data_IF_222962842333
#
_entry.id   IF_222962842333
#
_cell.length_a   1.000
_cell.length_b   1.000
_cell.length_c   1.000
_cell.angle_alpha   90.00
_cell.angle_beta   90.00
_cell.angle_gamma   90.00
#
_symmetry.space_group_name_H-M   'P 1'
#
loop_
_entity.id
_entity.type
_entity.pdbx_description
1 polymer ?
#
# COMPACT_ATOMS: atom_id res chain seq x y z
N UNK A 1 -27.59 5.12 -1.93
CA UNK A 1 -27.56 4.97 -1.15
C UNK A 1 -27.27 3.18 -1.03
N UNK A 2 -27.18 2.75 -1.96
CA UNK A 2 -26.70 1.29 -2.84
C UNK A 2 -25.22 2.15 -2.80
N UNK A 3 -24.45 2.55 -3.31
CA UNK A 3 -23.47 3.29 -3.81
C UNK A 3 -22.48 3.12 -2.25
N UNK A 4 -22.88 4.04 -1.56
CA UNK A 4 -22.30 3.93 -0.09
C UNK A 4 -22.26 2.85 0.36
N UNK A 5 -23.11 2.14 0.60
CA UNK A 5 -23.48 0.47 1.55
C UNK A 5 -22.23 -0.57 0.66
N UNK A 6 -22.26 -0.07 -0.56
CA UNK A 6 -20.94 -1.01 -1.51
C UNK A 6 -19.64 -0.30 -1.39
N UNK A 7 -19.47 0.57 -0.84
CA UNK A 7 -18.10 1.26 -0.57
C UNK A 7 -17.76 1.16 0.50
N UNK A 8 -18.97 1.45 1.79
CA UNK A 8 -17.88 0.99 2.88
C UNK A 8 -17.97 -0.11 3.41
N UNK A 9 -18.78 -1.37 3.01
CA UNK A 9 -18.78 -2.57 3.34
C UNK A 9 -17.65 -3.76 2.52
N UNK A 10 -17.35 -3.60 1.11
CA UNK A 10 -16.66 -4.06 0.32
C UNK A 10 -15.40 -3.13 0.24
N UNK A 11 -15.30 -2.04 -0.44
CA UNK A 11 -13.88 -1.16 -0.49
C UNK A 11 -13.24 -0.61 0.95
N UNK A 12 -13.63 -0.08 1.71
CA UNK A 12 -13.25 0.15 3.45
C UNK A 12 -13.29 -1.47 4.00
N UNK A 13 -14.05 -1.81 4.33
CA UNK A 13 -14.38 -3.19 5.16
C UNK A 13 -13.39 -4.39 4.69
N UNK A 14 -13.31 -4.32 3.41
CA UNK A 14 -12.29 -5.99 2.61
C UNK A 14 -11.03 -5.01 2.15
N UNK A 15 -11.14 -4.19 1.19
CA UNK A 15 -10.03 -4.16 0.61
C UNK A 15 -9.15 -2.60 1.33
N UNK A 16 -9.54 -2.01 2.07
CA UNK A 16 -8.88 -1.23 2.79
C UNK A 16 -8.68 -1.31 4.27
N UNK A 17 -9.84 -2.11 5.10
CA UNK A 17 -9.24 -2.50 6.36
C UNK A 17 -8.66 -4.01 6.69
N UNK A 18 -9.30 -4.71 5.34
CA UNK A 18 -8.26 -6.05 5.66
C UNK A 18 -7.28 -6.44 4.59
N UNK A 19 -6.92 -5.85 3.70
CA UNK A 19 -5.55 -5.66 3.46
C UNK A 19 -4.95 -4.74 3.41
N UNK A 20 -5.17 -3.85 3.14
CA UNK A 20 -4.02 -2.46 3.39
C UNK A 20 -3.64 -2.15 4.29
N UNK A 21 -4.35 -1.92 5.51
CA UNK A 21 -4.03 -1.43 7.15
C UNK A 21 -3.86 -2.69 7.67
N UNK A 22 -4.28 -3.49 7.79
CA UNK A 22 -3.96 -5.19 8.46
C UNK A 22 -2.72 -5.27 8.04
N UNK A 23 -2.12 -5.29 6.42
CA UNK A 23 -0.91 -5.86 6.25
C UNK A 23 0.41 -4.90 6.92
N UNK A 24 -0.25 -3.29 6.69
CA UNK A 24 0.50 -2.28 7.01
C UNK A 24 1.22 -2.31 8.23
N UNK A 25 0.07 -2.82 9.37
CA UNK A 25 0.00 -3.32 10.86
C UNK A 25 0.93 -4.11 10.97
N UNK A 26 0.91 -5.81 10.14
CA UNK A 26 2.39 -6.99 10.24
C UNK A 26 3.59 -6.31 10.26
N UNK A 27 3.51 -5.37 8.63
CA UNK A 27 5.11 -4.42 8.79
C UNK A 27 5.46 -3.94 9.84
N UNK A 28 4.64 -2.68 10.61
CA UNK A 28 5.35 -2.26 11.43
C UNK A 28 5.25 -2.35 12.75
N UNK A 29 4.56 -4.02 12.96
CA UNK A 29 5.47 -4.78 13.83
C UNK A 29 6.44 -5.52 14.11
N UNK A 30 6.24 -6.21 12.78
CA UNK A 30 7.46 -7.17 12.26
C UNK A 30 8.76 -7.04 11.78
N UNK A 31 8.69 -5.44 11.18
CA UNK A 31 10.51 -4.80 10.66
C UNK A 31 10.83 -3.57 12.10
N UNK A 32 11.63 -4.16 12.93
CA UNK A 32 12.24 -3.56 14.26
C UNK A 32 12.82 -2.23 13.45
N UNK A 33 12.30 -0.86 14.15
CA UNK A 33 13.51 0.13 13.99
C UNK A 33 14.47 -0.03 14.69
N UNK A 34 15.34 -0.76 15.54
CA UNK A 34 16.37 -0.56 16.00
C UNK A 34 17.63 -1.23 15.07
N UNK A 35 17.68 -0.49 14.03
CA UNK A 35 19.44 0.03 13.75
C UNK A 35 20.46 -0.97 13.56
N UNK A 36 20.20 -2.28 13.24
CA UNK A 36 21.13 -3.08 12.64
C UNK A 36 21.56 -2.76 11.78
N UNK A 37 22.70 -2.93 10.84
CA UNK A 37 23.29 -2.37 9.56
C UNK A 37 22.36 -3.45 8.79
N UNK A 38 21.90 -2.95 7.46
CA UNK A 38 20.90 -3.76 6.85
C UNK A 38 19.55 -3.46 7.29
N UNK A 39 19.12 -2.35 7.70
CA UNK A 39 17.36 -2.37 7.97
C UNK A 39 16.60 -1.98 6.55
N UNK A 40 15.86 -2.84 7.02
CA UNK A 40 14.78 -3.10 6.00
C UNK A 40 13.73 -1.86 5.79
N UNK A 41 13.64 -0.86 6.13
CA UNK A 41 12.48 0.25 6.36
C UNK A 41 11.54 0.26 5.12
N UNK A 42 11.87 0.02 4.05
CA UNK A 42 11.63 0.29 2.88
C UNK A 42 10.18 -0.49 2.63
N UNK A 43 9.54 -1.85 3.00
CA UNK A 43 8.32 -2.56 2.62
C UNK A 43 7.59 -1.99 3.40
N UNK A 44 7.60 -0.91 4.26
CA UNK A 44 6.71 0.25 4.97
C UNK A 44 6.50 1.45 3.77
N UNK A 45 7.29 2.01 3.96
CA UNK A 45 7.04 3.01 2.54
C UNK A 45 6.48 2.87 1.40
N UNK A 46 7.22 1.39 0.89
CA UNK A 46 6.59 0.73 -0.75
C UNK A 46 5.20 0.69 -0.70
N UNK A 47 4.29 -0.50 0.46
CA UNK A 47 3.18 -0.89 0.62
C UNK A 47 2.57 0.31 0.71
N UNK A 48 2.64 1.52 1.59
CA UNK A 48 2.19 3.06 1.78
C UNK A 48 1.86 3.40 0.42
N UNK A 49 2.56 3.91 -0.49
CA UNK A 49 2.77 4.06 -1.71
C UNK A 49 2.06 3.60 -3.02
N UNK A 50 2.07 2.01 -3.07
CA UNK A 50 1.14 1.14 -3.38
C UNK A 50 -0.59 1.48 -3.11
N UNK A 51 -0.80 1.57 -1.59
CA UNK A 51 -1.97 1.64 -1.73
C UNK A 51 -2.24 3.39 -1.75
N UNK A 52 -1.45 4.31 -1.80
CA UNK A 52 -1.43 5.93 -2.37
C UNK A 52 -1.84 5.71 -4.39
N UNK A 53 -1.31 4.92 -5.03
CA UNK A 53 -1.41 5.22 -6.12
C UNK A 53 -2.35 4.17 -6.20
N UNK A 54 -2.88 3.46 -5.93
CA UNK A 54 -4.12 2.41 -6.42
C UNK A 54 -5.28 3.58 -5.95
N UNK A 55 -5.53 3.79 -4.88
CA UNK A 55 -6.65 4.80 -4.04
C UNK A 55 -6.45 6.27 -4.98
N UNK A 56 -5.14 7.08 -4.91
CA UNK A 56 -4.89 8.24 -6.08
C UNK A 56 -5.65 8.07 -7.45
N UNK A 57 -5.29 6.77 -8.19
CA UNK A 57 -6.53 6.26 -9.21
C UNK A 57 -8.01 6.68 -9.40
N UNK A 58 -8.45 6.23 -7.94
CA UNK A 58 -9.65 5.65 -8.30
C UNK A 58 -10.33 6.73 -7.54
N UNK A 59 -9.87 7.88 -7.26
CA UNK A 59 -10.44 9.70 -6.74
C UNK A 59 -10.40 10.48 -7.90
N UNK A 60 -8.55 10.52 -8.84
CA UNK A 60 -8.29 11.44 -9.36
C UNK A 60 -9.99 12.21 -10.16
N UNK A 61 -9.73 13.52 -10.29
CA UNK A 61 -10.26 14.17 -11.10
C UNK A 61 -10.10 15.36 -12.51
N UNK A 62 -9.36 15.09 -13.84
CA UNK A 62 -10.37 14.02 -14.56
C UNK A 62 -9.68 12.74 -13.97
N UNK A 63 -9.71 11.37 -14.82
CA UNK A 63 -9.38 10.24 -14.27
C UNK A 63 -7.68 10.38 -15.21
N UNK A 64 -6.57 9.67 -14.00
CA UNK A 64 -5.17 9.35 -14.28
C UNK A 64 -5.69 8.33 -15.01
N UNK A 65 -4.63 7.52 -15.96
CA UNK A 65 -4.41 6.36 -16.34
C UNK A 65 -3.62 5.73 -15.44
N UNK A 66 -4.10 4.06 -15.56
CA UNK A 66 -3.51 3.21 -14.15
C UNK A 66 -1.92 3.04 -14.31
N UNK A 67 -1.32 3.36 -15.03
CA UNK A 67 0.24 3.95 -15.09
C UNK A 67 0.77 4.70 -14.65
N UNK A 68 -0.04 5.98 -14.60
CA UNK A 68 0.71 7.46 -14.08
C UNK A 68 0.47 7.49 -12.54
N UNK A 69 1.46 6.68 -12.33
CA UNK A 69 1.71 6.49 -10.41
C UNK A 69 1.88 7.85 -9.92
N UNK A 70 2.31 8.69 -10.99
CA UNK A 70 2.99 10.27 -10.07
C UNK A 70 1.79 10.61 -10.23
N UNK A 71 0.79 11.11 -10.96
CA UNK A 71 -0.59 11.14 -11.30
C UNK A 71 -1.45 11.48 -9.79
N UNK A 72 -1.75 9.45 -9.89
CA UNK A 72 -2.36 9.28 -8.93
C UNK A 72 -1.89 9.26 -7.66
N UNK A 73 -0.86 9.35 -6.97
CA UNK A 73 -0.20 9.79 -5.82
C UNK A 73 -0.16 11.26 -5.56
N UNK A 74 0.23 11.90 -6.11
CA UNK A 74 0.00 13.65 -6.53
C UNK A 74 -1.74 13.67 -5.80
N UNK A 75 -2.85 13.01 -6.72
CA UNK A 75 -3.95 13.18 -6.37
C UNK A 75 -4.63 13.28 -5.12
N UNK A 76 -4.08 11.64 -4.72
CA UNK A 76 -4.39 11.16 -3.09
C UNK A 76 -3.69 12.08 -2.26
N UNK A 77 -2.51 12.40 -2.04
CA UNK A 77 -1.97 13.69 -1.59
C UNK A 77 -2.19 15.19 -1.41
N UNK A 78 -2.58 15.68 -2.61
CA UNK A 78 -3.74 17.01 -2.42
C UNK A 78 -4.72 16.78 -1.60
N UNK A 79 -5.30 15.95 -1.71
CA UNK A 79 -6.75 15.51 -1.82
C UNK A 79 -6.71 15.43 0.29
N UNK A 80 -5.72 14.57 0.68
CA UNK A 80 -5.58 14.28 2.19
C UNK A 80 -4.83 14.80 2.88
N UNK A 81 -3.61 14.80 2.36
CA UNK A 81 -2.32 15.25 3.37
C UNK A 81 -2.62 16.82 4.26
N UNK A 82 -2.11 16.65 5.63
CA UNK A 82 -2.35 17.42 6.08
C UNK A 82 -0.92 18.96 5.76
N UNK A 83 -1.51 19.99 5.56
CA UNK A 83 -1.17 21.31 5.22
C UNK A 83 0.36 21.20 5.39
N UNK A 84 0.54 20.67 6.56
CA UNK A 84 1.79 20.77 7.12
C UNK A 84 2.67 19.54 5.83
N UNK A 85 2.04 18.40 6.18
CA UNK A 85 2.56 17.62 5.25
C UNK A 85 2.54 17.88 4.21
N UNK A 86 1.96 18.44 3.35
CA UNK A 86 1.72 18.94 2.01
C UNK A 86 2.84 19.69 1.41
N UNK A 87 3.04 20.97 2.34
CA UNK A 87 4.32 22.01 2.43
C UNK A 87 5.50 21.15 2.31
N UNK A 88 6.07 20.31 3.20
CA UNK A 88 7.06 19.19 2.83
C UNK A 88 7.23 18.46 1.25
N UNK A 89 6.14 17.28 0.90
CA UNK A 89 5.94 17.19 0.02
C UNK A 89 5.84 18.00 -1.16
N UNK A 90 5.91 19.76 -1.20
CA UNK A 90 5.46 20.55 -2.28
C UNK A 90 6.46 20.58 -3.46
N UNK A 91 7.87 20.22 -3.67
CA UNK A 91 8.42 19.41 -4.41
C UNK A 91 7.98 17.88 -4.75
N UNK A 92 6.71 17.77 -4.95
CA UNK A 92 6.34 16.16 -4.85
C UNK A 92 7.34 15.48 -6.09
N UNK A 93 7.65 15.60 -7.06
CA UNK A 93 8.74 15.35 -8.08
C UNK A 93 10.01 15.12 -7.22
N UNK A 94 10.31 15.20 -6.43
CA UNK A 94 11.63 14.76 -5.38
C UNK A 94 10.50 13.83 -4.74
N UNK A 95 9.50 13.72 -4.25
CA UNK A 95 8.96 12.52 -3.09
C UNK A 95 8.65 11.45 -4.25
N UNK A 96 8.25 11.60 -5.69
CA UNK A 96 7.73 10.58 -6.30
C UNK A 96 9.44 10.17 -6.61
N UNK A 97 10.42 10.69 -6.88
CA UNK A 97 11.76 10.58 -7.21
C UNK A 97 12.47 9.88 -5.91
N UNK A 98 11.88 9.81 -4.85
CA UNK A 98 12.35 8.69 -3.82
C UNK A 98 11.49 7.56 -3.77
N UNK A 99 10.18 7.48 -4.05
CA UNK A 99 9.52 6.58 -4.36
C UNK A 99 9.64 5.47 -5.88
N UNK A 100 10.04 6.35 -6.53
CA UNK A 100 10.63 5.10 -7.99
C UNK A 100 11.94 5.25 -8.11
N UNK A 101 12.56 6.22 -7.38
CA UNK A 101 14.55 5.88 -7.64
C UNK A 101 14.89 5.84 -5.98
N UNK A 102 14.31 5.91 -4.91
CA UNK A 102 14.73 5.68 -3.89
C UNK A 102 14.42 4.37 -3.03
N UNK A 103 12.89 3.78 -3.58
CA UNK A 103 12.65 2.19 -3.78
C UNK A 103 13.71 1.59 -4.16
N UNK A 104 14.04 1.57 -5.57
CA UNK A 104 15.17 0.88 -6.35
C UNK A 104 16.14 1.18 -5.30
N UNK A 105 16.60 1.76 -4.97
CA UNK A 105 18.29 2.53 -4.46
C UNK A 105 18.53 2.45 -2.99
N UNK A 106 17.49 1.89 -2.30
CA UNK A 106 17.78 0.86 -0.95
C UNK A 106 18.22 0.09 -1.12
N UNK A 107 18.75 -0.43 -2.19
CA UNK A 107 19.68 -1.87 -2.96
C UNK A 107 20.81 -1.18 -3.60
N UNK A 108 20.90 0.52 -3.43
CA UNK A 108 22.20 1.26 -4.04
C UNK A 108 22.45 2.48 -3.77
N UNK A 109 22.93 2.93 -3.14
CA UNK A 109 23.17 4.13 -2.14
C UNK A 109 23.74 4.99 -3.18
N UNK A 110 22.51 6.18 -3.46
CA UNK A 110 22.44 7.58 -3.85
C UNK A 110 21.01 8.04 -3.54
N UNK A 111 21.99 9.21 -2.29
CA UNK A 111 21.16 10.51 -2.19
C UNK A 111 19.97 10.61 -1.37
N UNK A 112 19.36 9.68 -0.98
CA UNK A 112 18.27 9.27 -0.31
C UNK A 112 17.96 8.35 0.55
N UNK A 113 17.17 8.03 1.43
CA UNK A 113 16.68 7.15 2.55
C UNK A 113 15.90 7.40 3.08
N UNK A 114 15.18 6.15 3.79
CA UNK A 114 13.98 5.62 4.68
C UNK A 114 14.32 5.21 6.29
N UNK A 115 13.68 6.24 6.92
CA UNK A 115 13.80 6.24 8.61
C UNK A 115 12.33 5.98 9.32
N UNK A 116 12.59 5.57 10.10
CA UNK A 116 11.19 5.36 11.17
C UNK A 116 11.42 5.90 12.55
N UNK A 117 12.36 7.23 12.56
CA UNK A 117 12.66 7.51 14.16
C UNK A 117 12.75 9.10 14.06
N UNK A 118 12.10 9.50 13.07
CA UNK A 118 11.93 10.91 12.31
C UNK A 118 10.66 11.59 13.26
N UNK A 119 10.57 13.03 13.25
CA UNK A 119 9.13 13.73 13.60
C UNK A 119 9.28 14.44 12.31
N UNK A 120 9.79 14.01 11.17
CA UNK A 120 8.96 14.91 10.30
C UNK A 120 9.13 14.04 8.81
N UNK A 121 8.17 14.15 8.06
CA UNK A 121 7.75 13.06 7.02
C UNK A 121 9.17 12.98 5.69
N UNK A 122 9.74 14.55 5.49
CA UNK A 122 11.04 14.91 4.83
C UNK A 122 11.57 15.25 6.06
N UNK A 123 13.03 14.40 6.13
CA UNK A 123 14.38 15.70 6.69
C UNK A 123 15.52 15.36 6.25
N UNK A 124 16.44 16.15 6.08
CA UNK A 124 17.53 15.84 5.25
C UNK A 124 18.71 15.39 6.84
N UNK A 125 19.67 14.15 6.53
CA UNK A 125 20.42 13.92 6.81
C UNK A 125 21.89 14.60 6.89
N UNK A 126 21.94 15.53 7.01
CA UNK A 126 23.22 16.69 7.47
C UNK A 126 24.42 15.58 7.01
N UNK A 127 24.45 14.63 7.67
CA UNK A 127 25.99 13.76 7.53
C UNK A 127 26.40 12.70 6.11
N UNK A 128 24.68 12.47 5.98
CA UNK A 128 25.07 11.63 4.61
C UNK A 128 24.73 12.64 3.19
N UNK A 129 24.31 13.53 3.88
CA UNK A 129 23.85 14.83 2.47
C UNK A 129 22.29 14.34 1.70
N UNK A 130 22.07 13.32 2.05
CA UNK A 130 20.54 12.87 1.74
C UNK A 130 19.23 13.08 2.13
N UNK A 131 18.60 13.12 1.48
CA UNK A 131 16.76 13.33 1.68
C UNK A 131 16.24 12.28 2.25
N UNK A 132 15.53 12.29 3.95
CA UNK A 132 15.28 10.99 4.04
C UNK A 132 13.60 10.80 4.12
N UNK A 133 13.11 9.95 3.98
CA UNK A 133 11.80 9.84 4.38
C UNK A 133 11.45 9.25 5.18
N UNK A 134 10.48 9.41 6.42
CA UNK A 134 9.85 8.79 7.46
C UNK A 134 8.76 8.46 7.54
N UNK A 135 8.95 7.02 7.49
CA UNK A 135 7.89 5.81 6.85
C UNK A 135 7.07 5.69 8.21
N UNK A 136 7.16 5.78 9.77
CA UNK A 136 6.09 6.34 10.37
C UNK A 136 5.46 7.20 10.76
N UNK A 137 6.40 8.55 10.30
CA UNK A 137 5.53 9.75 10.17
C UNK A 137 4.56 9.10 8.81
N UNK A 138 5.04 8.92 7.57
CA UNK A 138 4.24 8.77 6.45
C UNK A 138 3.26 7.72 6.66
N UNK A 139 3.27 6.92 7.66
CA UNK A 139 2.15 5.94 7.90
C UNK A 139 1.19 6.49 8.50
N UNK A 140 1.31 7.67 9.52
CA UNK A 140 0.35 8.65 10.37
C UNK A 140 -0.57 9.26 9.57
N UNK A 141 -0.17 9.45 8.17
CA UNK A 141 -0.65 10.69 7.43
C UNK A 141 -1.81 9.89 6.17
N UNK A 142 -0.90 8.93 6.43
CA UNK A 142 -1.59 7.89 5.70
C UNK A 142 -3.34 7.41 6.53
N UNK A 143 -2.96 6.96 7.19
CA UNK A 143 -4.22 6.50 8.21
C UNK A 143 -4.57 7.58 8.44
N UNK A 144 -4.88 8.72 8.81
CA UNK A 144 -5.33 9.94 8.89
C UNK A 144 -6.18 10.13 7.19
N UNK A 145 -5.55 10.03 6.29
CA UNK A 145 -5.74 10.20 5.30
C UNK A 145 -7.16 9.49 4.72
N UNK A 146 -7.03 7.73 5.19
CA UNK A 146 -7.78 7.08 5.39
C UNK A 146 -9.52 7.36 5.79
N UNK A 147 -9.12 7.91 6.90
CA UNK A 147 -10.04 8.11 7.56
C UNK A 147 -10.80 10.08 7.15
N UNK A 148 -10.69 10.76 6.51
CA UNK A 148 -11.05 11.76 6.02
C UNK A 148 -11.27 11.28 4.31
N UNK A 149 -11.48 10.82 3.89
CA UNK A 149 -11.71 9.71 2.69
C UNK A 149 -12.96 8.97 3.05
N UNK A 150 -12.66 8.11 4.28
CA UNK A 150 -14.46 7.66 4.79
C UNK A 150 -15.05 8.36 4.61
N UNK A 151 -14.84 9.24 5.51
CA UNK A 151 -15.71 10.89 5.87
C UNK A 151 -16.28 11.20 4.28
N UNK A 152 -15.77 11.81 3.68
CA UNK A 152 -16.18 12.26 2.45
C UNK A 152 -16.60 11.42 1.57
N UNK A 153 -16.63 9.82 1.75
CA UNK A 153 -17.36 9.12 1.11
C UNK A 153 -18.64 8.99 1.33
N UNK A 154 -18.80 9.43 2.68
CA UNK A 154 -20.08 9.34 3.56
C UNK A 154 -20.82 10.69 3.07
N UNK A 155 -20.26 11.86 2.96
CA UNK A 155 -20.58 12.64 3.08
C UNK A 155 -21.52 13.08 1.10
N UNK A 156 -19.84 12.76 0.40
CA UNK A 156 -20.22 12.61 -1.38
C UNK A 156 -20.51 11.77 -1.79
N UNK A 157 -21.47 11.32 -2.55
CA UNK A 157 -22.56 10.03 -3.28
C UNK A 157 -21.61 9.95 -4.51
N UNK A 158 -21.19 10.88 -4.81
CA UNK A 158 -20.39 11.29 -6.68
C UNK A 158 -19.09 10.77 -6.41
N UNK A 159 -18.13 10.80 -5.51
CA UNK A 159 -16.86 10.27 -4.83
C UNK A 159 -17.20 8.37 -4.81
N UNK A 160 -18.43 8.34 -3.73
CA UNK A 160 -18.54 7.17 -3.88
C UNK A 160 -18.75 6.16 -4.70
N UNK A 161 -20.67 6.85 -6.20
CA UNK A 161 -19.77 6.14 -7.05
C UNK A 161 -18.77 6.15 -8.22
N UNK A 162 -17.93 7.03 -8.33
CA UNK A 162 -16.92 7.01 -8.62
C UNK A 162 -15.85 5.61 -8.29
N UNK A 163 -16.06 5.70 -7.12
CA UNK A 163 -14.33 4.64 -6.29
C UNK A 163 -15.47 3.28 -6.64
N UNK A 164 -16.88 3.22 -7.16
CA UNK A 164 -17.56 2.04 -7.21
C UNK A 164 -17.34 1.58 -8.66
N UNK A 165 -17.22 2.55 -9.36
CA UNK A 165 -16.92 2.48 -11.15
C UNK A 165 -15.69 2.02 -11.30
N UNK A 166 -15.03 2.65 -11.18
CA UNK A 166 -13.53 2.79 -10.94
C UNK A 166 -12.91 1.24 -10.66
N UNK A 167 -13.30 0.56 -9.42
CA UNK A 167 -13.12 -0.73 -8.83
C UNK A 167 -13.23 -1.73 -9.63
N UNK A 168 -14.83 -1.59 -10.07
CA UNK A 168 -15.32 -2.58 -10.94
C UNK A 168 -14.54 -2.95 -12.39
N UNK A 169 -14.52 -1.88 -12.80
CA UNK A 169 -13.84 -1.59 -14.23
C UNK A 169 -12.34 -2.12 -14.54
N UNK A 170 -11.86 -1.98 -13.18
CA UNK A 170 -10.23 -2.49 -12.84
C UNK A 170 -10.56 -4.31 -12.87
N UNK A 171 -11.38 -4.17 -11.75
CA UNK A 171 -11.69 -5.88 -11.47
C UNK A 171 -12.07 -6.69 -12.68
N UNK A 172 -12.64 -6.26 -13.43
CA UNK A 172 -13.11 -7.03 -14.94
C UNK A 172 -12.33 -7.02 -16.18
N UNK A 173 -11.39 -5.60 -15.83
CA UNK A 173 -10.12 -6.02 -17.37
C UNK A 173 -9.52 -6.93 -16.13
N UNK A 174 -9.08 -6.97 -15.11
CA UNK A 174 -8.15 -8.22 -14.76
C UNK A 174 -8.66 -9.57 -14.91
N UNK A 175 -10.30 -9.90 -14.89
CA UNK A 175 -10.58 -11.09 -15.04
C UNK A 175 -10.63 -11.03 -16.55
N UNK A 176 -10.74 -10.40 -17.18
CA UNK A 176 -10.38 -10.61 -18.70
C UNK A 176 -9.40 -10.88 -19.04
N UNK A 177 -8.08 -10.36 -18.57
CA UNK A 177 -6.47 -10.55 -18.63
C UNK A 177 -6.11 -11.97 -18.26
N UNK A 178 -6.63 -12.41 -17.22
CA UNK A 178 -6.49 -13.48 -16.59
C UNK A 178 -7.30 -15.36 -17.27
N UNK A 179 -8.29 -14.65 -17.77
CA UNK A 179 -9.70 -15.84 -18.60
C UNK A 179 -8.63 -15.67 -20.28
N UNK A 180 -7.72 -14.87 -20.41
CA UNK A 180 -6.92 -14.73 -21.79
C UNK A 180 -5.84 -15.60 -21.55
N UNK A 181 -5.21 -15.79 -20.17
CA UNK A 181 -4.34 -15.94 -19.50
C UNK A 181 -4.40 -17.67 -20.07
N UNK A 182 -5.03 -18.13 -19.43
CA UNK A 182 -5.69 -19.52 -19.16
C UNK A 182 -6.21 -19.71 -20.31
N UNK A 183 -6.87 -19.62 -20.96
CA UNK A 183 -6.81 -19.74 -22.84
C UNK A 183 -5.95 -20.39 -23.47
N UNK A 184 -4.93 -19.17 -23.44
CA UNK A 184 -3.34 -19.26 -24.02
C UNK A 184 -2.46 -20.81 -23.52
N UNK A 185 -2.54 -20.58 -21.92
CA UNK A 185 -1.79 -21.62 -21.72
C UNK A 185 -2.78 -23.52 -22.00
N UNK A 186 -3.96 -23.47 -22.08
CA UNK A 186 -4.57 -24.73 -22.53
C UNK A 186 -4.53 -24.65 -23.82
N UNK A 187 -4.02 -23.60 -24.91
CA UNK A 187 -4.06 -23.94 -26.31
C UNK A 187 -2.73 -24.39 -26.40
N UNK A 188 -1.96 -24.56 -25.73
CA UNK A 188 0.02 -24.46 -26.18
C UNK A 188 0.02 -25.99 -25.57
N UNK A 189 -1.05 -26.72 -24.82
CA UNK A 189 -0.52 -28.09 -24.49
C UNK A 189 -0.95 -29.33 -25.09
N UNK A 190 -0.58 -29.88 -26.53
CA UNK A 190 -0.48 -31.02 -26.63
C UNK A 190 1.23 -31.38 -26.25
N UNK A 191 1.40 -32.18 -24.96
CA UNK A 191 2.38 -32.41 -24.34
C UNK A 191 2.11 -32.85 -22.42
N UNK A 192 1.45 -33.24 -22.01
CA UNK A 192 1.44 -33.93 -20.86
C UNK A 192 1.84 -33.89 -19.78
N UNK A 193 1.73 -32.59 -18.69
CA UNK A 193 1.98 -32.31 -17.16
C UNK A 193 0.60 -31.34 -16.40
N UNK A 194 0.01 -32.58 -15.83
CA UNK A 194 -0.89 -31.38 -14.89
C UNK A 194 -0.62 -30.64 -13.89
N UNK A 195 -0.93 -30.22 -13.86
CA UNK A 195 0.06 -29.28 -12.24
C UNK A 195 -1.23 -28.46 -12.25
N UNK A 196 -1.98 -29.27 -11.84
CA UNK A 196 -3.47 -28.28 -11.06
C UNK A 196 -2.54 -27.05 -10.14
N UNK A 197 -3.01 -25.96 -10.08
CA UNK A 197 -2.43 -24.35 -8.95
C UNK A 197 -3.81 -24.98 -8.44
N UNK A 198 -3.75 -25.74 -6.85
CA UNK A 198 -4.28 -25.53 -5.74
C UNK A 198 -4.37 -24.69 -5.37
N UNK A 199 -5.43 -23.89 -5.39
CA UNK A 199 -6.23 -22.78 -4.88
C UNK A 199 -5.99 -23.34 -3.21
N UNK A 200 -5.11 -21.72 -2.60
CA UNK A 200 -5.45 -22.53 -0.40
C UNK A 200 -6.47 -22.45 -0.15
N UNK A 201 -6.83 -23.81 0.39
CA UNK A 201 -7.72 -24.20 0.99
C UNK A 201 -7.45 -23.38 2.24
N UNK A 202 -8.92 -22.66 2.54
CA UNK A 202 -8.45 -22.16 3.84
C UNK A 202 -8.71 -23.37 4.98
N UNK A 203 -8.73 -23.74 5.81
CA UNK A 203 -9.33 -24.41 6.75
C UNK A 203 -10.07 -23.77 7.90
N UNK A 204 -11.41 -24.18 7.87
CA UNK A 204 -12.46 -23.27 8.57
C UNK A 204 -12.38 -23.07 10.01
N UNK A 205 -11.43 -24.09 10.25
CA UNK A 205 -11.82 -24.24 12.21
C UNK A 205 -10.33 -24.08 12.95
N UNK A 206 -10.18 -22.71 13.42
CA UNK A 206 -9.10 -22.47 14.55
C UNK A 206 -8.53 -23.70 15.41
N UNK A 207 -7.56 -24.88 15.47
CA UNK A 207 -7.61 -25.24 16.64
C UNK A 207 -6.75 -24.44 17.24
N UNK A 208 -6.79 -24.41 18.64
CA UNK A 208 -6.25 -23.09 19.68
C UNK A 208 -4.86 -24.53 20.04
N UNK A 209 -3.61 -23.64 19.55
CA UNK A 209 -2.82 -24.18 19.45
C UNK A 209 -2.14 -24.09 21.24
N UNK A 210 -1.63 -24.99 21.40
CA UNK A 210 -1.60 -25.15 23.17
C UNK A 210 -0.09 -23.81 23.24
N UNK A 211 -0.28 -23.93 25.06
CA UNK A 211 1.14 -22.73 25.02
C UNK A 211 2.40 -22.90 24.64
N UNK A 212 3.10 -22.34 24.83
CA UNK A 212 4.43 -22.50 24.50
C UNK A 212 5.17 -22.60 25.58
N UNK A 213 6.00 -23.57 25.93
CA UNK A 213 6.70 -23.89 27.15
C UNK A 213 8.15 -23.43 26.93
N UNK A 214 8.52 -22.06 27.36
CA UNK A 214 9.63 -21.66 27.07
C UNK A 214 10.86 -22.41 27.44
N UNK A 215 12.17 -22.72 26.85
CA UNK A 215 13.02 -23.56 27.36
C UNK A 215 14.07 -22.95 28.74
N UNK A 216 14.63 -24.09 29.67
CA UNK A 216 14.62 -23.30 30.73
C UNK A 216 16.12 -22.40 31.03
N UNK A 217 16.52 -22.60 29.65
CA UNK A 217 17.85 -21.68 29.72
C UNK A 217 17.58 -20.08 29.25
N UNK A 218 16.21 -19.78 29.37
CA UNK A 218 15.50 -18.53 29.10
C UNK A 218 14.86 -18.29 30.49
N UNK A 219 15.16 -18.84 31.66
CA UNK A 219 14.69 -17.88 33.05
C UNK A 219 15.95 -17.70 33.89
N UNK A 220 16.88 -16.25 33.74
CA UNK A 220 17.43 -15.36 34.52
C UNK A 220 16.70 -14.23 35.14
#
# INVERSE_FOLDING_TARGET
>A
MEDKEWVNKTFFGEIVDCYMLADLAKIEKNFDPNNECGNCNFPLALQIFSCMDFIGWLISNPKNKPDDTSGNIIAFIFEFFSEKSKKQVMEVDKFIKIFRHGLTHEYFAKSAGISRKGTELLSIDIVKEALVLDADVLLGEFRSSITELRKKVNEDTALATQIKTRYLEMRNNNSLVTQGIISRSQGNNTITRSTSLKLPIYPSNASVAPPVTLPPELIK
#
